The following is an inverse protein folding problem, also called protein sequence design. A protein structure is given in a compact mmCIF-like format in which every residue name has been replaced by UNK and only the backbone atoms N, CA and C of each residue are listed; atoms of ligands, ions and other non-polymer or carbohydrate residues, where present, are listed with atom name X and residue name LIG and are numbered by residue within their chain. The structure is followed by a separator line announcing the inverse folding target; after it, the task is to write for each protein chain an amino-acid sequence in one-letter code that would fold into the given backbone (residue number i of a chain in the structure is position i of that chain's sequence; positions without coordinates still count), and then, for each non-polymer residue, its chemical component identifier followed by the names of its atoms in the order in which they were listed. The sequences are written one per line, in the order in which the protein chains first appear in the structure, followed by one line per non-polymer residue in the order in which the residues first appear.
data_IF_292831940941
#
_entry.id   IF_292831940941
#
_cell.length_a   1.000
_cell.length_b   1.000
_cell.length_c   1.000
_cell.angle_alpha   90.00
_cell.angle_beta   90.00
_cell.angle_gamma   90.00
#
_symmetry.space_group_name_H-M   'P 1'
#
loop_
_entity.id
_entity.type
_entity.pdbx_description
1 polymer ?
#
# COMPACT_ATOMS: atom_id res chain seq x y z
N UNK A 1 23.34 21.78 45.80
CA UNK A 1 22.19 22.93 44.57
C UNK A 1 22.03 21.24 43.97
N UNK A 2 21.03 21.13 43.29
CA UNK A 2 20.47 20.13 42.93
C UNK A 2 21.36 20.19 41.18
N UNK A 3 21.92 19.14 40.40
CA UNK A 3 21.98 19.44 38.85
C UNK A 3 20.24 19.14 38.12
N UNK A 4 20.17 20.08 37.44
CA UNK A 4 19.25 19.47 37.07
C UNK A 4 19.20 18.54 35.20
N UNK A 5 17.79 17.74 35.69
CA UNK A 5 17.62 16.24 35.20
C UNK A 5 17.57 16.71 33.60
N UNK A 6 18.78 16.74 32.81
CA UNK A 6 18.62 16.84 31.89
C UNK A 6 17.15 15.86 31.02
N UNK A 7 16.06 16.67 30.37
CA UNK A 7 15.27 15.93 29.50
C UNK A 7 16.06 15.32 28.54
N UNK A 8 16.16 14.28 27.98
CA UNK A 8 16.26 13.45 26.83
C UNK A 8 15.60 14.31 25.92
N UNK A 9 16.64 15.00 24.95
CA UNK A 9 16.82 15.59 23.64
C UNK A 9 15.50 14.79 22.65
N UNK A 10 14.44 15.27 22.43
CA UNK A 10 13.57 15.00 21.42
C UNK A 10 14.20 14.67 20.46
N UNK A 11 14.74 13.22 19.76
CA UNK A 11 15.51 12.87 18.86
C UNK A 11 14.24 13.35 17.68
N UNK A 12 14.95 14.02 16.72
CA UNK A 12 14.68 14.86 15.99
C UNK A 12 14.00 13.25 14.59
N UNK A 13 12.67 13.40 14.99
CA UNK A 13 11.87 12.34 14.07
C UNK A 13 12.23 12.29 12.23
N UNK A 14 13.18 11.30 11.76
CA UNK A 14 13.20 11.02 10.87
C UNK A 14 11.64 11.10 9.99
N UNK A 15 11.37 11.42 9.03
CA UNK A 15 9.88 11.88 8.14
C UNK A 15 9.28 10.61 8.63
N UNK A 16 8.32 11.01 9.80
CA UNK A 16 7.52 10.00 10.31
C UNK A 16 6.68 8.93 9.10
N UNK A 17 7.06 7.14 9.75
CA UNK A 17 6.74 6.66 8.58
C UNK A 17 5.54 6.29 9.69
N UNK A 18 4.41 6.50 8.77
CA UNK A 18 2.80 6.06 9.28
C UNK A 18 2.47 4.51 8.93
N UNK A 19 3.22 3.89 8.35
CA UNK A 19 3.34 2.38 8.36
C UNK A 19 3.82 1.88 9.29
N UNK A 20 5.17 2.18 9.82
CA UNK A 20 5.35 1.53 11.12
C UNK A 20 4.96 1.93 12.68
N UNK A 21 4.37 3.55 12.27
CA UNK A 21 3.41 4.00 13.55
C UNK A 21 1.94 2.75 13.68
N UNK A 22 1.62 2.59 12.33
CA UNK A 22 0.04 1.71 12.37
C UNK A 22 0.61 0.35 12.88
N UNK A 23 1.79 0.14 12.10
CA UNK A 23 2.14 -1.69 12.79
C UNK A 23 2.72 -1.41 14.08
N UNK A 24 3.15 -0.60 14.33
CA UNK A 24 3.49 -0.35 16.02
C UNK A 24 2.51 -0.52 16.90
N UNK A 25 1.50 0.19 16.89
CA UNK A 25 -0.05 0.70 17.03
C UNK A 25 -1.03 -0.66 16.86
N UNK A 26 -0.86 -1.59 15.89
CA UNK A 26 -1.58 -3.03 16.34
C UNK A 26 -0.31 -3.93 17.34
N UNK A 27 0.88 -3.96 17.71
CA UNK A 27 2.08 -4.57 18.08
C UNK A 27 1.38 -4.29 19.70
N UNK A 28 0.75 -2.69 19.92
CA UNK A 28 0.45 -2.20 20.88
C UNK A 28 -0.70 -3.16 21.49
N UNK A 29 -1.68 -3.05 20.92
CA UNK A 29 -3.27 -3.76 20.77
C UNK A 29 -3.14 -4.75 21.08
N UNK A 30 -2.13 -5.40 20.30
CA UNK A 30 -1.85 -7.38 20.71
C UNK A 30 -0.35 -7.48 21.34
N UNK A 31 -0.20 -7.46 22.64
CA UNK A 31 0.78 -7.18 23.07
C UNK A 31 1.89 -7.96 22.60
N UNK A 32 2.21 -7.77 21.42
CA UNK A 32 3.30 -8.88 19.89
C UNK A 32 4.95 -7.95 20.14
N UNK A 33 5.84 -8.80 19.53
CA UNK A 33 7.14 -7.80 19.58
C UNK A 33 6.94 -7.46 18.23
N UNK A 34 7.41 -6.40 18.38
CA UNK A 34 7.54 -5.42 17.07
C UNK A 34 9.08 -5.63 16.69
N UNK A 35 9.01 -6.62 15.39
CA UNK A 35 9.77 -6.95 14.76
C UNK A 35 10.69 -5.66 14.18
N UNK A 36 12.09 -5.42 14.22
CA UNK A 36 12.51 -4.58 14.13
C UNK A 36 13.02 -3.08 15.10
N UNK A 37 13.75 -2.45 14.75
CA UNK A 37 13.84 -0.86 15.52
C UNK A 37 12.79 -0.15 15.00
N UNK A 38 12.31 0.26 16.31
CA UNK A 38 11.02 1.65 16.56
C UNK A 38 11.66 2.80 16.19
N UNK A 39 11.87 3.88 15.48
CA UNK A 39 12.33 5.33 16.22
C UNK A 39 11.50 6.10 15.57
N UNK A 40 10.19 5.72 15.76
CA UNK A 40 9.25 6.91 15.73
C UNK A 40 8.00 7.35 17.21
N UNK A 41 7.33 8.10 16.69
CA UNK A 41 6.53 8.60 17.88
C UNK A 41 5.65 7.25 18.80
N UNK A 42 5.89 6.98 19.48
CA UNK A 42 4.63 6.22 20.55
C UNK A 42 3.33 6.22 20.36
N UNK A 43 3.66 8.10 21.13
CA UNK A 43 2.33 8.80 21.86
C UNK A 43 1.29 7.95 20.33
N UNK A 44 2.05 8.50 18.87
CA UNK A 44 1.01 8.84 17.88
C UNK A 44 0.55 6.88 17.99
N UNK A 45 1.52 6.31 18.17
CA UNK A 45 1.18 4.75 17.99
C UNK A 45 0.04 4.15 19.21
N UNK A 46 0.06 4.68 20.31
CA UNK A 46 -1.07 4.83 21.53
C UNK A 46 -2.18 4.92 21.12
N UNK A 47 -1.64 6.55 20.47
CA UNK A 47 -3.62 7.20 20.07
C UNK A 47 -4.26 6.35 19.20
N UNK A 48 -3.17 5.63 18.18
CA UNK A 48 -4.21 4.94 17.25
C UNK A 48 -4.16 3.54 17.59
N UNK A 49 -3.80 2.99 18.56
CA UNK A 49 -4.21 1.74 19.22
C UNK A 49 -5.19 1.86 19.77
N UNK A 50 -5.93 3.21 20.19
CA UNK A 50 -6.97 3.33 21.29
C UNK A 50 -8.19 3.17 19.75
N UNK A 51 -7.76 3.55 18.40
CA UNK A 51 -8.86 3.40 17.58
C UNK A 51 -9.04 2.08 17.21
N UNK A 52 -8.26 1.17 17.16
CA UNK A 52 -7.92 -0.21 17.11
C UNK A 52 -8.50 -1.43 18.12
N UNK A 53 -8.86 -0.76 19.15
CA UNK A 53 -9.23 -1.34 20.35
C UNK A 53 -10.65 -2.09 20.02
N UNK A 54 -11.96 -1.80 19.08
CA UNK A 54 -12.93 -2.38 18.23
C UNK A 54 -12.14 -3.77 18.11
N UNK A 55 -10.95 -4.46 17.38
CA UNK A 55 -10.44 -5.32 16.73
C UNK A 55 -9.17 -6.15 17.12
N UNK A 56 -9.85 -5.80 18.86
CA UNK A 56 -8.92 -6.93 20.08
C UNK A 56 -9.05 -8.37 19.69
N UNK A 57 -10.22 -8.76 19.59
CA UNK A 57 -10.62 -10.30 19.30
C UNK A 57 -10.01 -10.70 18.21
N UNK A 58 -10.48 -9.96 17.11
CA UNK A 58 -9.70 -10.58 15.67
C UNK A 58 -8.36 -10.28 15.55
N UNK A 59 -7.86 -9.50 15.71
CA UNK A 59 -6.51 -9.67 16.00
C UNK A 59 -5.78 -9.98 16.92
N UNK A 60 -6.24 -11.10 17.78
CA UNK A 60 -5.63 -11.96 18.73
C UNK A 60 -4.86 -13.12 18.46
N UNK A 61 -3.57 -13.09 18.42
CA UNK A 61 -2.72 -14.36 18.05
C UNK A 61 -1.53 -14.08 16.39
N UNK A 62 -2.18 -12.48 16.04
CA UNK A 62 -1.02 -12.06 15.37
C UNK A 62 0.25 -11.62 15.67
N UNK A 63 1.15 -12.23 14.96
CA UNK A 63 2.53 -11.85 15.46
C UNK A 63 3.03 -10.70 14.26
N UNK A 64 4.26 -10.17 14.53
CA UNK A 64 4.95 -8.94 13.65
C UNK A 64 5.81 -9.70 12.83
N UNK A 65 5.57 -9.88 11.68
CA UNK A 65 6.32 -10.94 10.43
C UNK A 65 7.03 -9.93 9.10
N UNK A 66 6.38 -8.05 9.58
CA UNK A 66 7.04 -7.88 8.11
C UNK A 66 8.38 -7.19 7.85
N UNK A 67 9.37 -8.25 8.69
CA UNK A 67 10.83 -8.07 8.27
C UNK A 67 11.35 -9.33 7.81
N UNK A 68 10.05 -10.57 7.73
CA UNK A 68 10.69 -11.71 7.56
C UNK A 68 9.50 -12.07 6.30
N UNK A 69 8.47 -11.61 5.76
CA UNK A 69 7.97 -12.25 4.75
C UNK A 69 7.79 -10.58 4.09
N UNK A 70 7.99 -10.66 2.93
CA UNK A 70 7.89 -9.54 1.99
C UNK A 70 6.27 -9.15 1.32
N UNK A 71 5.55 -10.22 1.79
CA UNK A 71 3.85 -9.96 1.14
C UNK A 71 3.02 -9.25 2.16
N UNK A 72 3.10 -9.56 4.25
CA UNK A 72 2.52 -9.39 4.91
C UNK A 72 3.41 -9.10 5.46
N UNK A 73 2.72 -8.00 7.05
CA UNK A 73 3.13 -7.09 8.37
C UNK A 73 2.85 -8.11 8.98
N UNK A 74 1.85 -8.68 9.43
CA UNK A 74 1.62 -9.77 10.42
C UNK A 74 0.95 -11.06 9.91
N UNK A 75 1.53 -11.89 10.58
CA UNK A 75 0.78 -13.42 10.73
C UNK A 75 0.31 -13.98 11.99
N UNK A 76 -0.69 -15.14 11.77
CA UNK A 76 -1.36 -15.59 12.82
C UNK A 76 -0.53 -16.69 13.23
N UNK A 77 -0.33 -16.88 14.52
CA UNK A 77 0.92 -17.91 15.16
C UNK A 77 0.17 -19.14 15.22
N UNK A 78 -0.80 -19.37 15.51
CA UNK A 78 -1.31 -20.97 14.95
C UNK A 78 -2.25 -21.53 13.43
N UNK A 79 -2.39 -19.57 12.65
CA UNK A 79 -2.99 -20.08 11.44
C UNK A 79 -2.78 -20.20 10.70
N UNK A 80 -2.35 -20.27 9.65
CA UNK A 80 -0.90 -20.24 8.79
C UNK A 80 -1.77 -19.22 7.87
N UNK A 81 -2.81 -19.62 7.33
CA UNK A 81 -4.09 -18.67 6.61
C UNK A 81 -4.34 -17.46 6.89
N UNK A 82 -3.97 -17.30 8.43
CA UNK A 82 -4.40 -15.64 8.46
C UNK A 82 -3.31 -14.78 8.49
N UNK A 83 -3.75 -13.81 7.32
CA UNK A 83 -2.54 -12.45 6.94
C UNK A 83 -3.08 -11.45 7.58
N UNK A 84 -2.13 -10.32 7.88
CA UNK A 84 -3.06 -8.92 7.75
C UNK A 84 -1.50 -8.18 7.00
N UNK A 85 -1.82 -7.38 6.57
CA UNK A 85 -1.25 -6.10 5.59
C UNK A 85 -1.55 -5.05 6.37
N UNK A 86 -0.69 -3.90 7.04
CA UNK A 86 -1.38 -2.25 7.03
C UNK A 86 -0.75 -1.52 5.74
N UNK A 87 -1.85 -0.70 5.23
CA UNK A 87 -1.75 0.24 4.40
C UNK A 87 -2.15 1.78 4.95
N UNK A 88 -1.38 2.50 4.73
CA UNK A 88 -1.62 3.73 5.84
C UNK A 88 -0.81 5.17 4.20
N UNK A 89 -2.14 6.06 4.67
CA UNK A 89 -1.83 7.01 3.88
C UNK A 89 -1.52 8.66 4.98
N UNK A 90 -0.44 9.29 4.67
CA UNK A 90 -0.15 10.40 5.51
C UNK A 90 -0.86 11.42 4.34
N UNK A 91 -0.55 11.52 3.14
CA UNK A 91 -1.23 12.28 2.12
C UNK A 91 -2.49 11.69 1.26
N UNK A 92 -3.28 12.29 0.66
CA UNK A 92 -4.37 11.71 -0.11
C UNK A 92 -5.04 10.74 -0.06
N UNK A 93 -4.68 9.56 -1.33
CA UNK A 93 -5.05 8.32 -1.10
C UNK A 93 -4.58 7.84 -2.01
N UNK A 94 -3.64 8.05 -2.36
CA UNK A 94 -2.29 6.72 -3.47
C UNK A 94 -1.95 5.56 -2.34
N UNK A 95 -2.02 4.60 -2.90
CA UNK A 95 -1.57 3.50 -2.01
C UNK A 95 -0.67 2.63 -2.66
N UNK A 96 0.73 2.25 -2.54
CA UNK A 96 1.61 1.16 -3.14
C UNK A 96 0.73 -0.58 -2.68
N UNK A 97 0.68 -0.99 -3.88
CA UNK A 97 0.85 -2.58 -3.73
C UNK A 97 2.21 -3.12 -3.18
N UNK A 98 1.94 -4.20 -2.57
CA UNK A 98 3.26 -4.72 -1.76
C UNK A 98 4.34 -5.13 -3.44
N UNK A 99 5.36 -4.61 -2.92
CA UNK A 99 6.02 -4.72 -4.38
C UNK A 99 5.88 -3.92 -5.52
N UNK A 100 4.82 -3.06 -5.37
CA UNK A 100 4.59 -1.93 -6.05
C UNK A 100 5.57 -0.79 -5.79
N UNK A 101 6.44 -0.89 -5.06
CA UNK A 101 7.45 0.23 -5.44
C UNK A 101 8.70 0.03 -5.35
N UNK A 102 9.12 -1.17 -6.20
CA UNK A 102 10.34 -1.60 -6.43
C UNK A 102 10.81 -0.93 -7.75
N UNK A 103 12.45 -1.19 -7.62
CA UNK A 103 13.64 -1.04 -8.95
C UNK A 103 12.81 -1.41 -10.15
N UNK A 104 13.36 -1.19 -10.99
CA UNK A 104 13.15 -1.51 -12.43
C UNK A 104 13.30 -2.97 -12.68
N UNK A 105 14.01 -3.41 -12.20
CA UNK A 105 14.72 -4.76 -12.09
C UNK A 105 13.76 -5.80 -11.57
N UNK A 106 12.91 -5.52 -10.24
CA UNK A 106 12.23 -6.03 -9.44
C UNK A 106 10.62 -5.95 -9.92
N UNK A 107 10.47 -4.47 -10.56
CA UNK A 107 9.10 -5.06 -11.48
C UNK A 107 9.71 -5.90 -12.35
N UNK A 108 10.41 -5.75 -13.13
CA UNK A 108 10.64 -6.86 -14.09
C UNK A 108 10.77 -8.34 -14.05
N UNK A 109 11.22 -8.96 -12.91
CA UNK A 109 11.47 -9.83 -12.32
C UNK A 109 9.67 -10.38 -11.93
N UNK A 110 9.37 -9.51 -11.04
CA UNK A 110 7.51 -9.46 -10.56
C UNK A 110 6.91 -10.04 -12.37
N UNK A 111 6.80 -9.64 -12.94
CA UNK A 111 6.21 -9.57 -14.57
C UNK A 111 6.84 -10.94 -15.16
N UNK A 112 8.02 -10.95 -15.09
CA UNK A 112 8.63 -11.71 -16.04
C UNK A 112 8.97 -11.56 -17.26
N UNK A 113 9.74 -10.28 -17.16
CA UNK A 113 9.96 -9.64 -18.48
C UNK A 113 11.44 -10.10 -18.60
N UNK A 114 12.19 -10.03 -20.10
CA UNK A 114 13.28 -10.44 -19.99
C UNK A 114 14.17 -9.56 -19.61
N UNK A 115 15.71 -9.66 -18.99
CA UNK A 115 16.85 -9.09 -18.36
C UNK A 115 17.01 -7.76 -19.03
N UNK A 116 17.46 -7.56 -20.75
CA UNK A 116 17.10 -6.29 -21.67
C UNK A 116 16.31 -5.15 -20.42
N UNK A 117 15.13 -5.91 -20.52
CA UNK A 117 13.67 -4.80 -20.09
C UNK A 117 14.22 -3.93 -18.80
N UNK A 118 15.25 -4.64 -17.99
CA UNK A 118 15.44 -4.37 -16.92
C UNK A 118 15.91 -3.10 -16.09
N UNK A 119 16.78 -2.34 -18.10
CA UNK A 119 17.53 -1.03 -17.81
C UNK A 119 17.23 -0.34 -18.91
N UNK A 120 16.01 -0.37 -19.67
CA UNK A 120 14.88 -0.25 -20.34
C UNK A 120 13.46 0.25 -19.73
N UNK A 121 13.20 1.35 -19.65
CA UNK A 121 12.19 2.11 -19.10
C UNK A 121 11.21 2.41 -20.65
N UNK A 122 11.50 1.85 -21.78
CA UNK A 122 10.50 2.51 -22.79
C UNK A 122 9.60 0.52 -22.68
N UNK A 123 10.41 -0.17 -22.55
CA UNK A 123 9.93 -1.89 -23.20
C UNK A 123 9.18 -1.61 -21.93
N UNK A 124 9.92 -1.14 -20.47
CA UNK A 124 8.86 -1.27 -19.22
C UNK A 124 7.70 -0.97 -19.26
N UNK A 125 7.36 0.38 -20.13
CA UNK A 125 6.04 1.11 -20.35
C UNK A 125 5.27 0.16 -21.40
N UNK A 126 5.85 -0.20 -22.32
CA UNK A 126 5.19 -1.08 -23.61
C UNK A 126 4.66 -2.22 -23.12
N UNK A 127 5.07 -2.77 -22.59
CA UNK A 127 4.62 -3.73 -21.66
C UNK A 127 3.67 -3.42 -20.63
N UNK A 128 3.52 -2.59 -19.67
CA UNK A 128 2.01 -2.08 -18.87
C UNK A 128 0.64 -1.50 -20.22
N UNK A 129 1.37 -0.81 -21.41
CA UNK A 129 0.17 -0.48 -22.05
C UNK A 129 -0.59 -1.33 -22.35
N UNK A 130 0.42 -2.91 -22.64
CA UNK A 130 0.03 -3.91 -23.74
C UNK A 130 -0.79 -5.03 -22.41
N UNK A 131 -0.39 -5.20 -21.38
CA UNK A 131 -0.50 -5.78 -20.78
C UNK A 131 -1.23 -5.38 -19.24
N UNK A 132 -1.57 -4.53 -19.50
CA UNK A 132 -2.55 -3.60 -18.20
C UNK A 132 -3.45 -4.01 -17.16
N UNK A 133 -4.40 -5.24 -18.03
CA UNK A 133 -5.12 -5.91 -17.25
C UNK A 133 -4.73 -7.13 -16.39
N UNK A 134 -3.40 -7.75 -16.97
CA UNK A 134 -2.42 -8.96 -15.96
C UNK A 134 -1.78 -7.63 -15.02
N UNK A 135 -0.96 -6.87 -15.18
CA UNK A 135 -0.75 -5.66 -14.31
C UNK A 135 -1.41 -5.54 -13.44
N UNK A 136 -2.78 -4.93 -13.43
CA UNK A 136 -3.84 -4.82 -12.38
C UNK A 136 -4.27 -5.59 -11.82
N UNK A 137 -4.25 -7.31 -12.34
CA UNK A 137 -4.53 -8.18 -11.50
C UNK A 137 -3.76 -8.75 -10.61
N UNK A 138 -2.12 -8.91 -10.68
CA UNK A 138 -0.85 -9.02 -9.68
C UNK A 138 -1.15 -7.97 -8.87
N UNK A 139 -0.65 -6.87 -9.31
CA UNK A 139 -0.93 -5.46 -8.29
C UNK A 139 -2.41 -5.60 -7.10
N UNK A 140 -3.48 -6.29 -7.67
CA UNK A 140 -4.79 -6.27 -6.63
C UNK A 140 -4.35 -7.24 -6.34
N UNK A 141 -3.58 -8.44 -5.94
CA UNK A 141 -3.05 -9.92 -5.30
C UNK A 141 -2.40 -9.48 -4.72
N UNK A 142 -1.70 -8.24 -4.97
CA UNK A 142 -0.06 -7.70 -4.23
C UNK A 142 -0.53 -6.85 -2.67
N UNK A 143 -2.34 -6.49 -2.97
CA UNK A 143 -2.56 -5.68 -2.44
C UNK A 143 -3.34 -6.36 -1.37
N UNK A 144 -4.35 -7.03 -1.75
CA UNK A 144 -5.13 -7.99 -0.89
C UNK A 144 -5.05 -8.83 -1.01
N UNK A 145 -3.91 -9.65 -1.32
CA UNK A 145 -4.24 -11.05 -0.67
C UNK A 145 -4.48 -11.68 0.61
N UNK A 146 -4.28 -10.78 1.11
CA UNK A 146 -5.09 -11.42 3.13
C UNK A 146 -6.03 -10.12 3.49
N UNK A 147 -6.16 -9.98 4.56
CA UNK A 147 -7.11 -8.76 5.11
C UNK A 147 -6.16 -7.52 5.02
N UNK A 148 -6.59 -6.30 5.23
CA UNK A 148 -5.89 -4.82 4.96
C UNK A 148 -6.38 -4.24 6.27
N UNK A 149 -5.87 -3.58 7.33
CA UNK A 149 -5.78 -2.87 8.06
C UNK A 149 -4.93 -1.47 7.32
N UNK A 150 -6.42 -0.37 6.93
CA UNK A 150 -6.33 0.31 6.11
C UNK A 150 -6.51 1.95 7.10
N UNK A 151 -4.90 2.38 6.93
CA UNK A 151 -5.45 3.95 7.86
C UNK A 151 -5.02 5.24 6.88
N UNK A 152 -6.13 6.15 7.08
CA UNK A 152 -5.18 7.49 6.42
C UNK A 152 -5.88 8.75 7.26
N UNK A 153 -4.20 8.83 7.64
CA UNK A 153 -4.64 9.94 8.60
C UNK A 153 -5.19 11.40 8.19
N UNK A 154 -5.20 11.88 7.11
CA UNK A 154 -5.99 12.93 6.36
C UNK A 154 -7.38 13.13 6.66
N UNK A 155 -8.15 11.86 6.06
CA UNK A 155 -9.26 12.05 6.46
C UNK A 155 -9.71 11.34 7.81
N UNK A 156 -8.69 11.22 8.78
CA UNK A 156 -9.07 10.57 9.88
C UNK A 156 -9.86 9.03 10.12
N UNK A 157 -9.68 8.09 8.91
CA UNK A 157 -10.10 7.15 8.50
C UNK A 157 -9.71 6.07 8.91
N UNK A 158 -10.29 4.77 9.70
CA UNK A 158 -9.60 3.47 9.87
C UNK A 158 -10.58 2.40 9.69
N UNK A 159 -10.13 1.37 8.75
CA UNK A 159 -10.64 0.43 8.08
C UNK A 159 -10.55 -0.94 7.98
N UNK A 160 -11.12 -2.10 8.02
CA UNK A 160 -10.59 -3.34 7.74
C UNK A 160 -11.57 -3.35 6.52
N UNK A 161 -10.35 -4.33 5.06
CA UNK A 161 -10.50 -4.40 4.13
C UNK A 161 -10.71 -5.45 3.46
N UNK A 162 -11.11 -6.58 3.10
CA UNK A 162 -10.97 -7.97 2.37
C UNK A 162 -11.90 -7.59 0.58
N UNK A 163 -11.16 -8.00 0.06
CA UNK A 163 -11.48 -8.62 -1.09
C UNK A 163 -12.02 -9.78 -1.25
N UNK A 164 -13.24 -9.77 -1.73
CA UNK A 164 -14.13 -11.09 -1.31
C UNK A 164 -14.49 -11.56 -3.22
N UNK A 165 -14.25 -11.02 -4.12
CA UNK A 165 -14.46 -11.27 -5.24
C UNK A 165 -13.34 -10.67 -6.43
N UNK A 166 -12.81 -11.23 -7.31
CA UNK A 166 -12.10 -10.75 -8.16
C UNK A 166 -12.67 -9.81 -9.20
N UNK A 167 -11.97 -8.83 -9.64
CA UNK A 167 -12.12 -7.21 -10.33
C UNK A 167 -11.67 -8.28 -11.65
N UNK A 168 -12.73 -8.62 -12.64
CA UNK A 168 -12.51 -8.49 -14.29
C UNK A 168 -11.87 -7.22 -14.60
N UNK A 169 -10.55 -6.80 -15.04
CA UNK A 169 -10.19 -6.06 -15.41
C UNK A 169 -10.06 -5.65 -16.77
N UNK A 170 -10.59 -7.14 -17.62
CA UNK A 170 -10.57 -7.18 -19.42
C UNK A 170 -11.76 -7.03 -19.93
N UNK A 171 -12.42 -7.10 -18.67
CA UNK A 171 -14.05 -6.14 -18.95
C UNK A 171 -13.99 -4.57 -18.59
N UNK A 172 -13.13 -4.16 -18.28
CA UNK A 172 -13.13 -3.01 -17.64
C UNK A 172 -12.74 -1.97 -19.08
N UNK A 173 -12.88 -0.82 -19.48
CA UNK A 173 -12.53 0.24 -20.06
C UNK A 173 -11.48 1.14 -19.52
N UNK A 174 -10.23 0.69 -19.66
CA UNK A 174 -9.07 1.65 -19.14
C UNK A 174 -8.46 2.95 -20.44
N UNK A 175 -8.21 3.56 -19.65
CA UNK A 175 -7.41 4.68 -20.34
C UNK A 175 -6.22 5.76 -19.40
N UNK A 176 -4.95 5.93 -20.32
CA UNK A 176 -4.33 6.07 -20.19
C UNK A 176 -3.81 8.02 -20.16
N UNK A 177 -4.03 8.69 -19.28
CA UNK A 177 -3.83 10.14 -19.04
C UNK A 177 -2.91 10.83 -20.20
N UNK A 178 -2.05 10.40 -20.41
CA UNK A 178 -0.96 11.03 -21.51
C UNK A 178 -1.32 10.59 -22.73
N UNK A 179 -2.03 9.58 -23.16
CA UNK A 179 -2.39 9.17 -24.30
C UNK A 179 -3.82 10.07 -24.67
N UNK A 180 -4.79 10.54 -23.27
CA UNK A 180 -5.86 11.11 -23.77
C UNK A 180 -5.59 12.31 -24.11
N UNK A 181 -4.06 13.09 -23.58
CA UNK A 181 -3.91 14.25 -23.91
C UNK A 181 -2.72 14.42 -24.72
N UNK A 182 -2.56 13.33 -25.57
CA UNK A 182 -1.52 13.35 -27.19
C UNK A 182 -0.16 13.62 -26.12
N UNK A 183 0.20 13.62 -25.43
CA UNK A 183 1.50 13.58 -24.83
C UNK A 183 2.46 12.10 -24.53
N UNK A 184 3.60 12.50 -24.73
CA UNK A 184 4.63 11.38 -23.99
C UNK A 184 4.58 11.33 -22.54
N UNK A 185 4.76 10.09 -22.44
CA UNK A 185 5.05 9.27 -20.44
C UNK A 185 6.08 9.37 -20.38
N UNK A 186 6.20 10.72 -19.65
CA UNK A 186 7.42 10.95 -19.10
C UNK A 186 7.74 10.29 -17.90
N UNK A 187 7.28 11.26 -16.78
CA UNK A 187 8.11 10.38 -15.25
C UNK A 187 6.23 9.75 -15.00
N UNK A 188 5.21 9.88 -15.10
CA UNK A 188 4.42 9.51 -14.98
C UNK A 188 3.08 9.63 -15.54
N UNK A 189 2.13 8.34 -15.47
CA UNK A 189 0.90 8.60 -16.76
C UNK A 189 -0.09 8.26 -15.50
N UNK A 190 -1.55 8.62 -15.24
CA UNK A 190 -2.71 8.40 -14.45
C UNK A 190 -3.41 7.44 -15.41
N UNK A 191 -3.62 6.36 -14.77
CA UNK A 191 -4.86 5.06 -15.11
C UNK A 191 -6.30 5.81 -14.57
N UNK A 192 -7.12 6.06 -16.05
CA UNK A 192 -8.33 5.60 -15.64
C UNK A 192 -9.35 4.96 -16.07
N UNK A 193 -10.28 4.64 -15.56
CA UNK A 193 -11.61 3.70 -15.78
C UNK A 193 -12.78 4.72 -16.37
N UNK A 194 -12.85 4.54 -17.60
CA UNK A 194 -14.19 4.83 -18.36
C UNK A 194 -15.48 4.11 -18.00
N UNK A 195 -16.24 4.86 -16.87
CA UNK A 195 -17.77 4.61 -16.55
C UNK A 195 -18.67 5.66 -17.34
N UNK A 196 -19.43 4.94 -18.50
CA UNK A 196 -20.45 5.73 -18.93
C UNK A 196 -20.14 7.13 -19.21
N UNK A 197 -19.03 7.18 -19.58
CA UNK A 197 -18.52 8.53 -20.58
C UNK A 197 -17.29 9.93 -19.16
N UNK A 198 -17.60 8.66 -17.97
CA UNK A 198 -16.78 9.74 -16.59
C UNK A 198 -15.62 8.96 -16.63
N UNK A 199 -14.58 9.83 -16.66
CA UNK A 199 -12.83 9.20 -16.36
C UNK A 199 -12.92 9.23 -14.60
N UNK A 200 -12.95 8.15 -14.07
CA UNK A 200 -12.24 7.57 -12.57
C UNK A 200 -10.88 7.24 -13.05
N UNK A 201 -10.31 8.49 -11.80
CA UNK A 201 -8.82 7.93 -11.49
C UNK A 201 -8.64 6.96 -11.04
N UNK A 202 -8.02 5.31 -11.10
CA UNK A 202 -8.03 4.20 -11.16
C UNK A 202 -6.30 3.91 -10.20
N UNK A 203 -5.65 4.51 -11.08
CA UNK A 203 -4.06 4.54 -10.17
C UNK A 203 -3.28 5.79 -10.93
N UNK A 204 -1.66 5.38 -10.60
CA UNK A 204 -0.62 6.05 -11.41
C UNK A 204 0.39 5.54 -11.34
N UNK A 205 1.10 5.32 -12.63
CA UNK A 205 2.01 4.52 -12.68
C UNK A 205 3.26 5.67 -12.81
N UNK A 206 4.78 5.39 -12.26
CA UNK A 206 5.67 6.12 -12.07
C UNK A 206 6.79 5.39 -12.68
N UNK A 207 7.74 6.20 -13.26
CA UNK A 207 8.35 5.89 -14.07
C UNK A 207 9.58 7.08 -13.71
N UNK A 208 10.22 7.30 -12.31
CA UNK A 208 11.51 7.97 -11.80
C UNK A 208 12.50 8.24 -12.70
N UNK A 209 13.05 9.02 -13.62
CA UNK A 209 14.43 8.83 -14.79
C UNK A 209 15.81 9.27 -13.66
N UNK A 210 15.47 10.18 -12.60
CA UNK A 210 16.63 10.26 -11.70
C UNK A 210 17.03 8.79 -10.49
N UNK A 211 15.66 8.30 -10.63
CA UNK A 211 15.41 7.03 -9.19
C UNK A 211 15.64 5.56 -9.82
N UNK A 212 16.41 4.55 -10.06
CA UNK A 212 15.85 3.20 -10.45
C UNK A 212 14.62 3.07 -9.63
N UNK A 213 13.74 3.39 -9.96
CA UNK A 213 12.47 3.00 -9.79
C UNK A 213 11.10 3.08 -10.56
N UNK A 214 10.59 1.77 -10.59
CA UNK A 214 8.99 1.75 -11.74
C UNK A 214 7.66 1.52 -10.57
N UNK A 215 7.06 2.72 -10.34
CA UNK A 215 5.89 2.57 -9.01
C UNK A 215 4.64 2.39 -10.06
N UNK A 216 3.93 1.71 -9.39
CA UNK A 216 2.60 2.03 -9.49
C UNK A 216 1.40 2.35 -8.40
N UNK A 217 0.71 3.24 -7.99
CA UNK A 217 -0.01 3.58 -6.57
C UNK A 217 -1.60 3.43 -7.05
N UNK A 218 -2.64 2.69 -6.44
CA UNK A 218 -3.77 2.85 -6.34
C UNK A 218 -4.10 4.24 -6.08
N UNK A 219 -4.92 4.59 -6.18
CA UNK A 219 -6.03 5.65 -6.01
C UNK A 219 -6.93 4.98 -5.21
N UNK A 220 -7.09 4.49 -4.13
CA UNK A 220 -7.81 3.80 -3.11
C UNK A 220 -9.46 4.20 -2.89
N UNK A 221 -9.45 5.31 -2.44
CA UNK A 221 -10.52 5.92 -2.69
C UNK A 221 -11.75 5.06 -3.69
N UNK A 222 -11.25 5.91 -4.72
CA UNK A 222 -11.78 5.81 -6.04
C UNK A 222 -12.07 4.17 -6.62
N UNK A 223 -10.90 3.48 -5.92
CA UNK A 223 -10.95 1.70 -6.45
C UNK A 223 -12.08 1.12 -5.16
N UNK A 224 -12.39 1.37 -4.06
CA UNK A 224 -13.26 0.74 -3.07
C UNK A 224 -14.35 1.33 -3.34
N UNK A 225 -14.54 2.85 -3.43
CA UNK A 225 -15.83 3.31 -4.10
C UNK A 225 -16.15 2.64 -5.27
N UNK A 226 -15.39 2.77 -6.44
CA UNK A 226 -16.26 2.28 -7.72
C UNK A 226 -16.59 0.86 -7.79
N UNK A 227 -15.65 0.11 -7.23
CA UNK A 227 -15.83 -1.60 -6.90
C UNK A 227 -16.10 -1.67 -5.88
N UNK A 228 -17.03 -1.38 -4.87
CA UNK A 228 -17.51 -1.61 -3.99
C UNK A 228 -18.06 -2.71 -3.93
N UNK A 229 -18.84 -3.74 -4.47
CA UNK A 229 -19.09 -5.24 -4.16
C UNK A 229 -18.45 -5.93 -4.40
N UNK A 230 -16.69 -5.84 -4.65
CA UNK A 230 -15.94 -6.61 -4.41
C UNK A 230 -14.87 -6.85 -3.21
N UNK A 231 -15.41 -5.73 -2.11
CA UNK A 231 -15.14 -5.46 -0.92
C UNK A 231 -15.88 -5.76 0.37
N UNK A 232 -15.56 -6.10 1.13
CA UNK A 232 -15.70 -6.22 2.63
C UNK A 232 -15.57 -5.22 3.32
N UNK A 233 -15.40 -4.25 3.71
CA UNK A 233 -15.08 -2.54 4.15
C UNK A 233 -15.98 -2.49 5.57
N UNK A 234 -15.09 -2.86 7.05
CA UNK A 234 -15.76 -2.19 8.35
C UNK A 234 -14.61 -0.98 8.36
N UNK A 235 -16.14 0.03 8.80
CA UNK A 235 -14.63 1.26 9.27
C UNK A 235 -14.91 1.31 10.87
N UNK A 236 -13.72 2.08 11.49
CA UNK A 236 -13.84 1.68 12.60
C UNK A 236 -13.99 3.44 13.16
#
# INVERSE_FOLDING_TARGET
MANPIDLPEKKQVVTEDLGKICEKAVCLLIPCEFQGEYRYSLDKAMTLRNRLVPLTAELQGFLHTGRTDNLYDFSHSTDVTKKLSVKTNKTGWMVCPQGGQGTKKTFCEKFVLPVAAHTDPEAIKAFVLAETPRVLDIFMHSTFHCQTLYYNEPANLVQMIKQVTPIDWSAQLLKFSHLEKGKIWNESTTLYLNHNGNLITIGEFQNHKHRNCFKFRWQFKNLLDHFKNHFEIRTL
#
